data_IF_030395174328
#
_entry.id   IF_030395174328
#
_cell.length_a   1.000
_cell.length_b   1.000
_cell.length_c   1.000
_cell.angle_alpha   90.00
_cell.angle_beta   90.00
_cell.angle_gamma   90.00
#
_symmetry.space_group_name_H-M   'P 1'
#
loop_
_entity.id
_entity.type
_entity.pdbx_description
1 polymer ?
#
# COMPACT_ATOMS: atom_id res chain seq x y z
N UNK A 1 4.85 -7.14 29.43
CA UNK A 1 5.48 -5.95 28.58
C UNK A 1 5.27 -6.65 27.04
N UNK A 2 4.50 -6.08 26.31
CA UNK A 2 4.21 -6.36 25.21
C UNK A 2 5.32 -5.77 23.70
N UNK A 3 6.59 -6.37 23.10
CA UNK A 3 7.71 -6.14 22.47
C UNK A 3 6.88 -5.69 21.54
N UNK A 4 6.74 -4.90 20.89
CA UNK A 4 6.69 -3.80 19.88
C UNK A 4 8.11 -3.94 19.03
N UNK A 5 8.60 -4.93 18.53
CA UNK A 5 9.78 -5.04 17.01
C UNK A 5 8.68 -5.27 16.08
N UNK A 6 8.40 -4.35 15.49
CA UNK A 6 9.15 -4.07 13.57
C UNK A 6 9.72 -2.80 13.59
N UNK A 7 9.71 -2.63 12.11
CA UNK A 7 10.93 -1.59 10.94
C UNK A 7 10.32 -0.82 10.98
N UNK A 8 10.73 0.18 11.58
CA UNK A 8 10.50 1.78 10.42
C UNK A 8 9.14 2.14 9.64
N UNK A 9 8.04 2.13 10.66
CA UNK A 9 7.05 2.65 10.28
C UNK A 9 6.93 3.80 10.85
N UNK A 10 7.33 5.18 10.74
CA UNK A 10 7.10 6.35 11.65
C UNK A 10 5.55 6.75 11.78
N UNK A 11 4.88 6.18 10.52
CA UNK A 11 3.65 7.25 10.37
C UNK A 11 2.77 6.68 11.56
N UNK A 12 2.42 5.38 12.20
CA UNK A 12 1.59 5.08 13.34
C UNK A 12 2.42 5.97 14.55
N UNK A 13 3.27 6.02 14.90
CA UNK A 13 4.16 7.17 16.34
C UNK A 13 4.20 8.51 15.95
N UNK A 14 3.91 8.93 14.41
CA UNK A 14 3.46 10.19 14.08
C UNK A 14 1.79 10.72 14.46
N UNK A 15 0.58 9.78 14.21
CA UNK A 15 -0.59 9.67 14.04
C UNK A 15 -0.91 9.71 15.85
N UNK A 16 -0.50 9.08 16.02
CA UNK A 16 -0.79 8.82 17.66
C UNK A 16 -0.28 9.94 18.29
N UNK A 17 1.25 10.36 18.07
CA UNK A 17 1.10 11.50 18.73
C UNK A 17 0.68 13.05 18.48
N UNK A 18 0.37 12.92 16.86
CA UNK A 18 -0.18 14.40 16.80
C UNK A 18 -1.56 14.42 16.85
N UNK A 19 -2.54 13.36 17.60
CA UNK A 19 -4.20 13.02 17.86
C UNK A 19 -4.32 12.87 19.06
N UNK A 20 -2.91 12.25 19.97
CA UNK A 20 -2.87 11.81 21.52
C UNK A 20 -4.02 10.99 21.79
N UNK A 21 -3.98 9.74 20.51
CA UNK A 21 -4.89 8.27 20.86
C UNK A 21 -3.39 7.39 20.28
N UNK A 22 -3.83 6.07 21.04
CA UNK A 22 -3.07 4.73 21.15
C UNK A 22 -3.66 4.37 19.86
N UNK A 23 -2.86 3.79 18.99
CA UNK A 23 -3.27 2.91 17.97
C UNK A 23 -2.79 1.58 18.04
N UNK A 24 -3.26 0.40 17.86
CA UNK A 24 -3.34 -1.26 17.83
C UNK A 24 -3.33 -1.64 16.18
N UNK A 25 -2.41 -2.39 15.79
CA UNK A 25 -2.65 -2.77 14.50
C UNK A 25 -3.04 -4.43 14.42
N UNK A 26 -3.59 -5.19 14.34
CA UNK A 26 -3.80 -6.67 14.37
C UNK A 26 -3.86 -6.93 12.77
N UNK A 27 -3.24 -7.74 12.68
CA UNK A 27 -2.95 -8.74 11.46
C UNK A 27 -4.78 -10.30 11.56
N UNK A 28 -5.63 -9.82 11.06
CA UNK A 28 -6.95 -10.50 11.43
C UNK A 28 -6.34 -11.83 10.38
N UNK A 29 -7.24 -13.41 10.60
CA UNK A 29 -7.17 -14.58 10.18
C UNK A 29 -6.70 -14.73 8.33
N UNK A 30 -7.88 -13.75 8.09
CA UNK A 30 -7.67 -13.51 6.81
C UNK A 30 -6.82 -13.10 6.16
N UNK A 31 -5.60 -12.77 6.25
CA UNK A 31 -4.32 -12.50 5.83
C UNK A 31 -4.43 -10.98 4.84
N UNK A 32 -5.20 -11.05 4.43
CA UNK A 32 -5.87 -10.00 3.30
C UNK A 32 -5.88 -8.51 4.10
N UNK A 33 -6.86 -8.67 5.56
CA UNK A 33 -6.86 -7.47 5.99
C UNK A 33 -6.43 -7.43 7.58
N UNK A 34 -6.26 -6.11 7.77
CA UNK A 34 -5.68 -5.54 9.37
C UNK A 34 -6.77 -4.78 10.06
N UNK A 35 -6.94 -5.07 11.70
CA UNK A 35 -7.72 -4.55 12.27
C UNK A 35 -7.43 -3.58 12.85
N UNK A 36 -7.51 -2.31 12.77
CA UNK A 36 -6.92 -1.03 13.81
C UNK A 36 -7.88 -0.54 14.40
N UNK A 37 -7.27 -0.41 15.95
CA UNK A 37 -7.84 -0.28 17.21
C UNK A 37 -7.53 1.34 17.36
N UNK A 38 -8.46 2.27 17.74
CA UNK A 38 -8.05 3.26 18.44
C UNK A 38 -8.73 3.68 19.82
N UNK A 39 -7.89 3.86 20.53
CA UNK A 39 -7.80 4.39 21.63
C UNK A 39 -7.70 5.78 22.40
N UNK A 40 -8.57 6.45 22.07
CA UNK A 40 -8.82 7.82 22.75
C UNK A 40 -10.16 8.56 23.01
N UNK A 41 -10.56 10.09 22.67
CA UNK A 41 -11.25 10.61 23.24
C UNK A 41 -12.26 10.39 21.96
N UNK A 42 -13.53 10.17 22.05
CA UNK A 42 -14.49 9.72 20.72
C UNK A 42 -14.48 11.17 20.21
N UNK A 43 -14.86 12.01 19.90
CA UNK A 43 -13.91 12.95 18.97
C UNK A 43 -12.98 12.90 18.05
N UNK A 44 -11.84 12.42 18.93
CA UNK A 44 -10.78 12.45 18.32
C UNK A 44 -10.67 11.05 17.39
N UNK A 45 -11.01 10.03 17.98
CA UNK A 45 -11.27 8.55 17.24
C UNK A 45 -11.53 8.96 15.99
N UNK A 46 -13.01 9.47 15.43
CA UNK A 46 -13.59 10.06 14.39
C UNK A 46 -12.76 10.46 13.51
N UNK A 47 -11.51 11.77 13.86
CA UNK A 47 -11.13 12.23 13.16
C UNK A 47 -9.76 11.88 12.65
N UNK A 48 -9.07 10.75 13.58
CA UNK A 48 -8.26 9.76 13.33
C UNK A 48 -8.87 8.46 11.95
N UNK A 49 -10.04 8.17 12.63
CA UNK A 49 -10.68 6.84 11.53
C UNK A 49 -10.77 7.59 10.12
N UNK A 50 -10.94 9.15 9.63
CA UNK A 50 -11.22 9.57 8.62
C UNK A 50 -9.64 9.76 8.06
N UNK A 51 -8.61 10.04 9.00
CA UNK A 51 -7.30 10.39 8.17
C UNK A 51 -6.88 9.05 7.77
N UNK A 52 -6.90 7.82 8.59
CA UNK A 52 -6.70 6.42 8.36
C UNK A 52 -7.03 5.87 6.92
N UNK A 53 -8.31 6.43 6.67
CA UNK A 53 -9.05 5.55 5.59
C UNK A 53 -9.28 6.99 4.31
N UNK A 54 -8.71 8.10 4.36
CA UNK A 54 -7.66 8.35 3.20
C UNK A 54 -7.14 7.69 3.00
N UNK A 55 -6.05 7.34 4.04
CA UNK A 55 -4.53 7.21 4.03
C UNK A 55 -4.75 5.68 2.63
N UNK A 56 -4.95 4.92 3.28
CA UNK A 56 -5.73 3.69 2.62
C UNK A 56 -6.08 3.74 1.14
N UNK A 57 -7.60 4.34 1.10
CA UNK A 57 -7.45 4.89 -0.38
C UNK A 57 -6.63 5.04 -1.49
N UNK A 58 -5.73 6.35 -0.53
CA UNK A 58 -4.25 6.87 -1.15
C UNK A 58 -3.37 5.46 -1.78
N UNK A 59 -2.80 4.76 -0.45
CA UNK A 59 -2.10 3.67 -0.94
C UNK A 59 -2.71 2.49 -1.54
N UNK A 60 -4.61 2.41 -1.89
CA UNK A 60 -4.94 1.62 -2.63
C UNK A 60 -4.74 1.94 -4.57
N UNK A 61 -5.39 3.44 -4.10
CA UNK A 61 -5.01 4.10 -5.46
C UNK A 61 -3.78 4.19 -6.10
N UNK A 62 -2.66 4.72 -5.22
CA UNK A 62 -1.09 4.69 -5.81
C UNK A 62 -0.67 3.05 -5.98
N UNK A 63 -1.05 2.24 -5.46
CA UNK A 63 -1.05 0.77 -5.92
C UNK A 63 -1.52 0.32 -7.34
N UNK A 64 -2.69 0.71 -7.50
CA UNK A 64 -3.03 0.31 -9.24
C UNK A 64 -2.73 1.04 -9.92
N UNK A 65 -2.48 2.45 -9.39
CA UNK A 65 -1.72 2.93 -10.69
C UNK A 65 -0.16 2.37 -10.65
N UNK A 66 0.80 2.02 -9.62
CA UNK A 66 1.74 1.13 -9.96
C UNK A 66 1.87 -0.14 -10.99
N UNK A 67 0.65 -1.17 -10.20
CA UNK A 67 0.62 -2.36 -11.50
C UNK A 67 0.08 -1.58 -12.68
N UNK A 68 -1.20 -1.11 -13.00
CA UNK A 68 -0.73 -0.61 -14.33
C UNK A 68 0.11 -0.01 -15.15
N UNK A 69 0.69 0.46 -14.48
CA UNK A 69 2.44 1.10 -15.31
C UNK A 69 3.20 0.49 -15.30
N UNK A 70 3.10 -1.30 -14.61
CA UNK A 70 4.04 -2.17 -14.78
C UNK A 70 3.23 -2.94 -15.65
N UNK A 71 2.37 -3.58 -16.23
CA UNK A 71 1.65 -3.72 -17.18
C UNK A 71 1.99 -3.18 -18.47
N UNK A 72 2.10 -2.20 -18.84
CA UNK A 72 2.26 -0.80 -19.70
C UNK A 72 3.75 -1.10 -20.21
N UNK A 73 4.61 -1.78 -19.22
CA UNK A 73 6.21 -1.32 -19.45
C UNK A 73 5.75 -2.52 -20.26
N UNK A 74 5.90 -4.03 -19.83
CA UNK A 74 5.99 -5.37 -20.22
C UNK A 74 4.79 -5.48 -21.77
N UNK A 75 3.85 -5.06 -21.74
CA UNK A 75 3.47 -4.59 -23.13
C UNK A 75 3.93 -4.19 -24.36
N UNK A 76 4.74 -2.68 -24.05
CA UNK A 76 6.22 -2.19 -24.94
C UNK A 76 7.18 -2.67 -24.57
N UNK A 77 7.16 -3.81 -24.21
CA UNK A 77 8.81 -4.81 -24.30
C UNK A 77 8.18 -5.65 -24.75
N UNK A 78 7.45 -6.37 -24.85
CA UNK A 78 7.08 -7.21 -25.74
C UNK A 78 6.98 -6.60 -27.31
N UNK A 79 5.99 -5.83 -27.26
CA UNK A 79 5.94 -5.32 -28.72
C UNK A 79 7.01 -4.56 -29.74
N UNK A 80 8.32 -4.04 -28.54
CA UNK A 80 9.06 -3.60 -28.94
C UNK A 80 10.05 -4.97 -30.03
N UNK A 81 10.47 -6.24 -29.14
CA UNK A 81 10.74 -7.07 -29.72
C UNK A 81 10.00 -7.46 -31.02
N UNK A 82 9.87 -6.78 -32.39
CA UNK A 82 9.49 -7.05 -33.65
C UNK A 82 9.74 -8.51 -34.01
N UNK A 83 8.60 -9.07 -34.91
CA UNK A 83 8.99 -10.15 -35.42
C UNK A 83 10.16 -10.35 -35.95
N UNK A 84 10.92 -11.05 -35.94
CA UNK A 84 12.12 -12.19 -36.14
C UNK A 84 11.85 -12.45 -37.37
N UNK A 85 12.44 -11.13 -38.39
CA UNK A 85 11.97 -11.44 -40.30
C UNK A 85 13.40 -12.85 -40.22
N UNK A 86 12.40 -13.62 -41.10
CA UNK A 86 13.36 -14.98 -41.57
C UNK A 86 14.29 -14.54 -42.47
N UNK A 87 15.41 -14.36 -42.31
CA UNK A 87 16.11 -13.99 -43.08
C UNK A 87 16.08 -14.76 -44.16
N UNK A 88 15.80 -13.80 -45.54
CA UNK A 88 15.47 -14.34 -46.81
C UNK A 88 16.72 -14.63 -47.24
N UNK A 89 17.41 -16.04 -47.01
CA UNK A 89 18.45 -16.72 -47.61
C UNK A 89 18.68 -16.59 -49.15
N UNK A 90 18.62 -15.81 -50.26
CA UNK A 90 18.51 -15.97 -51.27
C UNK A 90 20.13 -16.99 -51.79
N UNK A 91 19.52 -18.32 -52.19
CA UNK A 91 20.89 -18.42 -52.88
C UNK A 91 20.90 -18.91 -54.58
#
# INVERSE_FOLDING_TARGET
AVTRKRPDRAIIPEIEWMSQVLLTVDIVNSGDLVEITIFGRPRVQNRVKSVLLSLANWHRKHRARAEKMNQLEEFLKTHASGPQTPEHRIV
#
